data_IF_259052543923
#
_entry.id   IF_259052543923
#
_cell.length_a   1.000
_cell.length_b   1.000
_cell.length_c   1.000
_cell.angle_alpha   90.00
_cell.angle_beta   90.00
_cell.angle_gamma   90.00
#
_symmetry.space_group_name_H-M   'P 1'
#
loop_
_entity.id
_entity.type
_entity.pdbx_description
1 polymer ?
#
# COMPACT_ATOMS: atom_id res chain seq x y z
N UNK A 1 -1.68 25.71 -13.09
CA UNK A 1 -2.34 24.26 -12.73
C UNK A 1 -0.64 23.39 -12.89
N UNK A 2 -0.39 23.25 -14.19
CA UNK A 2 0.93 22.43 -14.46
C UNK A 2 1.81 23.22 -13.52
N UNK A 3 2.39 23.89 -13.26
CA UNK A 3 3.29 24.55 -12.50
C UNK A 3 3.33 24.04 -10.91
N UNK A 4 1.88 23.58 -10.38
CA UNK A 4 2.10 23.00 -8.97
C UNK A 4 2.16 21.48 -9.07
N UNK A 5 2.34 20.93 -10.20
CA UNK A 5 3.11 19.58 -9.67
C UNK A 5 4.31 19.51 -10.01
N UNK A 6 5.03 20.13 -10.81
CA UNK A 6 6.45 20.53 -11.52
C UNK A 6 6.90 20.98 -10.27
N UNK A 7 6.03 21.91 -9.10
CA UNK A 7 7.30 22.44 -8.27
C UNK A 7 7.37 21.88 -7.10
N UNK A 8 6.43 20.99 -7.02
CA UNK A 8 6.01 19.74 -5.49
C UNK A 8 7.30 18.77 -5.58
N UNK A 9 8.00 18.27 -6.74
CA UNK A 9 8.58 16.97 -7.26
C UNK A 9 8.00 15.95 -6.83
N UNK A 10 6.71 15.62 -6.35
CA UNK A 10 5.93 14.66 -5.85
C UNK A 10 6.16 13.41 -6.67
N UNK A 11 6.82 13.24 -8.36
CA UNK A 11 6.22 12.43 -8.89
C UNK A 11 8.37 11.63 -7.88
N UNK A 12 9.26 12.44 -7.91
CA UNK A 12 10.22 12.50 -7.33
C UNK A 12 10.23 11.62 -6.22
N UNK A 13 9.37 12.30 -5.57
CA UNK A 13 9.04 12.00 -4.14
C UNK A 13 8.66 10.53 -3.70
N UNK A 14 7.66 10.17 -4.31
CA UNK A 14 7.18 8.74 -4.75
C UNK A 14 7.95 7.91 -5.29
N UNK A 15 8.83 7.88 -6.43
CA UNK A 15 10.05 7.41 -6.55
C UNK A 15 11.25 7.18 -5.65
N UNK A 16 11.88 8.05 -5.05
CA UNK A 16 12.54 8.23 -3.68
C UNK A 16 12.23 7.49 -2.42
N UNK A 17 11.15 6.83 -2.33
CA UNK A 17 10.32 6.28 -0.84
C UNK A 17 11.23 5.46 -0.82
N UNK A 18 12.07 5.42 0.05
CA UNK A 18 13.31 4.45 0.75
C UNK A 18 12.50 3.63 1.68
N UNK A 19 11.85 2.29 0.78
CA UNK A 19 11.08 1.13 1.55
C UNK A 19 12.40 0.60 2.92
N UNK A 20 13.45 0.65 2.45
CA UNK A 20 14.63 0.42 3.50
C UNK A 20 14.57 1.02 4.20
N UNK A 21 14.78 2.36 4.58
CA UNK A 21 14.61 3.19 5.55
C UNK A 21 13.14 3.29 6.21
N UNK A 22 12.37 2.75 5.60
CA UNK A 22 11.02 2.42 6.76
C UNK A 22 11.07 1.46 7.74
N UNK A 23 11.93 0.19 7.55
CA UNK A 23 12.45 -0.92 7.92
C UNK A 23 13.22 -0.47 8.91
N UNK A 24 14.39 0.42 8.68
CA UNK A 24 15.33 0.52 9.44
C UNK A 24 15.09 1.63 10.27
N UNK A 25 13.72 2.23 10.55
CA UNK A 25 13.10 3.49 11.06
C UNK A 25 12.89 2.95 12.27
N UNK A 26 13.15 3.18 13.84
CA UNK A 26 12.82 2.79 15.09
C UNK A 26 11.41 3.08 15.14
N UNK A 27 11.51 4.36 14.62
CA UNK A 27 9.58 4.98 14.87
C UNK A 27 8.72 4.25 14.51
N UNK A 28 8.73 3.56 13.19
CA UNK A 28 8.22 2.74 12.42
C UNK A 28 8.10 1.13 13.19
N UNK A 29 9.42 0.40 13.07
CA UNK A 29 9.71 -0.86 13.68
C UNK A 29 9.19 -1.09 14.55
N UNK A 30 8.94 -0.30 16.13
CA UNK A 30 8.76 -0.49 17.45
C UNK A 30 7.38 -0.42 17.33
N UNK A 31 6.60 0.44 16.69
CA UNK A 31 5.30 -0.11 17.06
C UNK A 31 4.83 -0.80 15.95
N UNK A 32 5.41 -1.37 14.95
CA UNK A 32 4.83 -2.47 14.08
C UNK A 32 5.09 -3.54 14.29
N UNK A 33 6.25 -3.79 15.34
CA UNK A 33 7.05 -5.54 16.09
C UNK A 33 6.00 -5.70 17.05
N UNK A 34 5.40 -4.30 17.65
CA UNK A 34 5.06 -4.20 19.26
C UNK A 34 2.90 -4.94 18.53
N UNK A 35 2.39 -4.23 17.66
CA UNK A 35 1.70 -4.60 17.30
C UNK A 35 1.37 -5.95 16.24
N UNK A 36 2.12 -6.42 15.16
CA UNK A 36 2.37 -8.23 15.28
C UNK A 36 2.69 -8.95 16.70
N UNK A 37 3.41 -8.77 17.15
CA UNK A 37 3.61 -9.76 18.68
C UNK A 37 2.22 -9.69 19.13
N UNK A 38 1.70 -8.58 19.40
CA UNK A 38 0.48 -8.55 20.22
C UNK A 38 -0.73 -9.28 19.98
N UNK A 39 -0.61 -9.57 18.64
CA UNK A 39 -1.21 -10.13 17.66
C UNK A 39 -1.14 -11.54 17.54
N UNK A 40 -0.15 -12.13 17.38
CA UNK A 40 0.32 -13.31 17.59
C UNK A 40 0.30 -14.12 18.65
N UNK A 41 0.45 -12.64 20.17
CA UNK A 41 0.19 -13.12 21.45
C UNK A 41 -1.66 -13.92 21.65
N UNK A 42 -2.05 -13.16 21.03
CA UNK A 42 -3.44 -12.71 21.16
C UNK A 42 -4.28 -14.23 20.16
N UNK A 43 -3.43 -14.62 19.48
CA UNK A 43 -3.91 -15.93 18.24
C UNK A 43 -4.39 -15.26 17.38
N UNK A 44 -4.87 -14.02 17.34
CA UNK A 44 -5.39 -13.09 16.34
C UNK A 44 -4.56 -12.78 14.68
N UNK A 45 -4.99 -14.38 14.05
CA UNK A 45 -4.56 -14.29 13.20
C UNK A 45 -4.61 -13.97 11.63
N UNK A 46 -5.83 -13.55 12.20
CA UNK A 46 -6.71 -12.87 10.96
C UNK A 46 -6.31 -10.97 10.66
N UNK A 47 -5.65 -10.41 11.60
CA UNK A 47 -5.04 -9.57 11.53
C UNK A 47 -4.21 -9.49 10.93
N UNK A 48 -3.42 -10.43 11.22
CA UNK A 48 -1.92 -10.48 10.89
C UNK A 48 -1.91 -10.69 9.41
N UNK A 49 -3.04 -11.95 8.60
CA UNK A 49 -3.10 -11.99 7.10
C UNK A 49 -3.45 -10.68 6.81
N UNK A 50 -4.38 -9.98 7.03
CA UNK A 50 -5.12 -8.48 6.68
C UNK A 50 -3.52 -7.75 6.54
N UNK A 51 -2.74 -7.43 7.29
CA UNK A 51 -1.53 -6.53 7.37
C UNK A 51 -0.70 -7.14 5.96
N UNK A 52 -0.47 -8.84 5.79
CA UNK A 52 0.39 -9.10 4.65
C UNK A 52 -0.23 -8.82 3.51
N UNK A 53 -1.65 -9.24 3.17
CA UNK A 53 -2.42 -9.15 2.06
C UNK A 53 -2.40 -7.44 1.84
N UNK A 54 -2.11 -6.78 2.95
CA UNK A 54 -2.15 -4.98 2.35
C UNK A 54 -0.81 -4.81 2.19
N UNK A 55 0.26 -5.39 2.83
CA UNK A 55 1.68 -5.22 2.44
C UNK A 55 2.13 -5.55 1.20
N UNK A 56 1.49 -6.92 0.46
CA UNK A 56 1.85 -7.48 -0.58
C UNK A 56 1.36 -6.88 -1.77
N UNK A 57 -0.01 -6.34 -1.49
CA UNK A 57 -0.69 -5.52 -2.68
C UNK A 57 -0.01 -4.00 -2.88
N UNK A 58 0.64 -3.37 -1.64
CA UNK A 58 1.19 -2.23 -1.90
C UNK A 58 2.37 -2.42 -2.28
N UNK A 59 3.24 -3.63 -1.88
CA UNK A 59 4.91 -3.59 -2.55
C UNK A 59 4.45 -3.97 -4.60
N UNK A 60 3.64 -4.90 -4.75
CA UNK A 60 3.17 -5.17 -6.21
C UNK A 60 2.81 -3.89 -7.10
N UNK A 61 2.16 -3.29 -6.39
CA UNK A 61 1.16 -2.03 -7.24
C UNK A 61 1.82 -0.86 -6.82
N UNK A 62 2.23 -0.22 -5.84
CA UNK A 62 2.41 0.74 -5.42
C UNK A 62 3.64 1.61 -5.64
N UNK A 63 5.25 0.96 -6.27
CA UNK A 63 6.38 1.69 -6.35
C UNK A 63 6.15 1.69 -8.34
N UNK A 64 6.34 0.72 -8.41
CA UNK A 64 6.45 0.90 -10.33
C UNK A 64 5.49 1.49 -11.63
N UNK A 65 4.18 0.80 -10.87
CA UNK A 65 3.02 1.09 -11.72
C UNK A 65 2.61 2.74 -11.42
N UNK A 66 2.54 2.73 -10.40
CA UNK A 66 2.20 4.49 -9.97
C UNK A 66 2.92 5.36 -10.78
N UNK A 67 4.61 5.24 -11.48
CA UNK A 67 5.15 5.96 -12.33
C UNK A 67 4.39 5.90 -13.65
N UNK A 68 4.33 5.10 -13.99
CA UNK A 68 3.13 4.73 -15.18
C UNK A 68 1.89 5.44 -15.71
N UNK A 69 1.66 5.90 -14.34
CA UNK A 69 0.07 6.31 -14.13
C UNK A 69 -0.06 7.91 -15.06
N UNK A 70 1.36 8.63 -15.12
CA UNK A 70 1.58 9.96 -15.44
C UNK A 70 2.48 9.58 -16.54
N UNK A 71 1.76 10.18 -17.60
CA UNK A 71 2.58 10.11 -18.96
C UNK A 71 2.07 11.69 -19.39
N UNK A 72 2.98 12.49 -19.59
CA UNK A 72 2.98 13.86 -19.98
C UNK A 72 2.31 14.77 -19.80
N UNK A 73 2.34 14.18 -18.09
CA UNK A 73 1.60 14.96 -17.21
C UNK A 73 0.21 15.07 -17.18
N UNK A 74 -0.76 14.08 -17.96
CA UNK A 74 -1.74 13.30 -18.03
C UNK A 74 -2.00 12.22 -16.88
N UNK A 75 -3.10 12.28 -16.35
CA UNK A 75 -3.18 11.16 -15.40
C UNK A 75 -4.10 9.78 -16.55
N UNK A 76 -3.61 8.72 -16.58
CA UNK A 76 -3.84 7.50 -18.24
C UNK A 76 -5.13 7.31 -17.70
N UNK A 77 -6.68 7.16 -17.24
CA UNK A 77 -7.69 6.80 -16.82
C UNK A 77 -7.40 5.03 -17.03
N UNK A 78 -7.20 4.94 -18.22
CA UNK A 78 -6.85 3.61 -18.74
C UNK A 78 -5.72 2.72 -17.54
N UNK A 79 -4.79 3.11 -17.30
CA UNK A 79 -4.23 2.64 -15.95
C UNK A 79 -3.89 2.73 -14.20
N UNK A 80 -5.51 3.40 -14.77
CA UNK A 80 -5.99 3.50 -12.77
C UNK A 80 -7.12 2.26 -12.76
N UNK A 81 -7.60 1.18 -14.04
CA UNK A 81 -8.51 0.49 -13.61
C UNK A 81 -7.84 -0.68 -13.18
N UNK A 82 -6.83 -1.18 -13.56
CA UNK A 82 -6.20 -2.13 -12.65
C UNK A 82 -5.66 -1.82 -11.37
N UNK A 83 -5.52 -0.48 -10.40
CA UNK A 83 -5.34 -0.53 -9.38
C UNK A 83 -6.77 -0.45 -8.63
N UNK A 84 -7.71 -0.09 -9.49
CA UNK A 84 -9.04 -0.37 -8.98
C UNK A 84 -9.45 -1.38 -8.64
N UNK A 85 -9.43 -2.17 -9.79
CA UNK A 85 -9.73 -3.71 -9.68
C UNK A 85 -8.72 -4.82 -8.48
N UNK A 86 -7.52 -4.07 -8.53
CA UNK A 86 -6.43 -4.48 -7.01
C UNK A 86 -7.35 -4.17 -6.05
N UNK A 87 -7.50 -2.73 -5.44
CA UNK A 87 -8.34 -2.36 -4.28
C UNK A 87 -9.78 -3.20 -3.87
N UNK A 88 -10.48 -3.50 -4.87
CA UNK A 88 -12.20 -3.78 -5.12
C UNK A 88 -11.66 -5.46 -4.67
N UNK A 89 -10.50 -5.91 -4.92
CA UNK A 89 -10.27 -7.88 -4.96
C UNK A 89 -9.61 -7.96 -3.36
N UNK A 90 -9.11 -6.58 -2.75
CA UNK A 90 -8.69 -6.79 -1.42
C UNK A 90 -9.73 -6.42 -0.47
N UNK A 91 -10.74 -5.62 -0.89
CA UNK A 91 -11.52 -5.41 -0.12
C UNK A 91 -12.65 -6.87 -0.27
N UNK A 92 -12.98 -7.82 -1.06
CA UNK A 92 -13.89 -8.83 -1.58
C UNK A 92 -12.85 -9.65 0.01
N UNK A 93 -11.87 -9.95 -0.50
CA UNK A 93 -10.66 -10.76 0.35
C UNK A 93 -11.12 -10.58 1.96
N UNK A 94 -11.07 -9.33 2.66
CA UNK A 94 -11.19 -8.45 3.37
C UNK A 94 -12.96 -8.70 4.48
N UNK A 95 -13.58 -8.46 3.13
CA UNK A 95 -15.00 -8.94 3.70
C UNK A 95 -15.11 -10.55 4.14
N UNK A 96 -14.81 -11.42 2.52
CA UNK A 96 -15.02 -12.41 3.03
C UNK A 96 -14.66 -13.60 4.20
N UNK A 97 -13.21 -12.41 4.59
CA UNK A 97 -12.49 -12.74 6.17
C UNK A 97 -13.30 -12.52 7.58
N UNK A 98 -13.74 -11.29 7.21
CA UNK A 98 -14.98 -10.69 8.26
C UNK A 98 -16.10 -11.43 8.54
N UNK A 99 -16.89 -12.00 7.21
CA UNK A 99 -17.94 -12.35 7.33
C UNK A 99 -18.38 -13.34 6.56
N UNK A 100 -17.70 -13.99 5.76
CA UNK A 100 -17.87 -14.87 5.29
C UNK A 100 -17.82 -16.23 6.04
N UNK A 101 -17.24 -16.74 7.19
CA UNK A 101 -16.85 -17.64 7.98
C UNK A 101 -17.67 -17.29 9.21
N UNK A 102 -19.13 -16.77 9.18
CA UNK A 102 -19.53 -17.69 10.54
C UNK A 102 -19.72 -18.99 11.04
#
# INVERSE_FOLDING_TARGET
>A
MVDLIASTRIPQQLEDVDIGGLFTNPWFLVPFVTFMGWNVYKQAFKEIILVLVIIGVWYVSGTHYMQTLIVNGELQIGKILPVMFGGAAVLGVVIYMYFGRS
#
